data_IF_171755788029
#
_entry.id   IF_171755788029
#
_cell.length_a   1.000
_cell.length_b   1.000
_cell.length_c   1.000
_cell.angle_alpha   90.00
_cell.angle_beta   90.00
_cell.angle_gamma   90.00
#
_symmetry.space_group_name_H-M   'P 1'
#
loop_
_entity.id
_entity.type
_entity.pdbx_description
1 polymer ?
#
# COMPACT_ATOMS: atom_id res chain seq x y z
N UNK A 1 -6.02 18.06 4.89
CA UNK A 1 -6.23 17.74 3.14
C UNK A 1 -4.71 17.73 2.74
N UNK A 2 -4.41 16.31 2.77
CA UNK A 2 -3.37 15.60 1.60
C UNK A 2 -2.97 14.85 0.56
N UNK A 3 -3.86 16.33 -0.44
CA UNK A 3 -3.41 15.23 -1.96
C UNK A 3 -3.61 16.45 -2.83
N UNK A 4 -2.40 16.74 -3.23
CA UNK A 4 -2.29 18.25 -4.15
C UNK A 4 -2.91 17.06 -5.49
N UNK A 5 -3.41 17.98 -6.32
CA UNK A 5 -4.10 17.37 -8.12
C UNK A 5 -3.43 16.51 -8.58
N UNK A 6 -1.61 16.46 -8.32
CA UNK A 6 -1.04 15.19 -8.70
C UNK A 6 -1.40 14.42 -8.26
N UNK A 7 -1.36 14.41 -6.68
CA UNK A 7 -1.55 13.10 -6.16
C UNK A 7 -3.19 12.41 -6.37
N UNK A 8 -4.22 13.35 -6.54
CA UNK A 8 -5.14 12.62 -7.02
C UNK A 8 -5.50 11.86 -8.70
N UNK A 9 -4.55 12.97 -9.43
CA UNK A 9 -3.77 11.97 -10.96
C UNK A 9 -4.03 10.80 -10.98
N UNK A 10 -2.21 11.14 -10.19
CA UNK A 10 -1.80 9.60 -9.74
C UNK A 10 -2.07 8.41 -9.13
N UNK A 11 -3.19 8.67 -7.99
CA UNK A 11 -4.51 7.46 -7.30
C UNK A 11 -5.67 7.19 -9.06
N UNK A 12 -5.24 7.91 -9.78
CA UNK A 12 -6.52 7.71 -10.57
C UNK A 12 -6.32 6.48 -11.70
N UNK A 13 -4.77 6.90 -12.13
CA UNK A 13 -4.23 6.54 -12.66
C UNK A 13 -4.12 5.17 -12.52
N UNK A 14 -3.69 4.65 -11.28
CA UNK A 14 -3.22 3.37 -10.63
C UNK A 14 -4.58 2.32 -10.76
N UNK A 15 -5.64 3.30 -9.89
CA UNK A 15 -6.75 2.62 -10.03
C UNK A 15 -7.31 2.28 -11.16
N UNK A 16 -6.88 2.63 -12.14
CA UNK A 16 -7.48 2.55 -13.85
C UNK A 16 -6.53 1.74 -14.50
N UNK A 17 -5.00 1.29 -14.53
CA UNK A 17 -4.33 0.87 -14.76
C UNK A 17 -4.32 -0.73 -13.95
N UNK A 18 -4.65 -0.79 -12.61
CA UNK A 18 -5.25 -2.10 -11.72
C UNK A 18 -6.19 -2.90 -12.16
N UNK A 19 -6.94 -2.05 -12.86
CA UNK A 19 -8.41 -2.66 -13.36
C UNK A 19 -8.48 -3.31 -14.81
N UNK A 20 -7.41 -2.40 -15.51
CA UNK A 20 -7.28 -3.34 -17.29
C UNK A 20 -5.64 -3.42 -17.63
N UNK A 21 -4.55 -3.37 -16.41
CA UNK A 21 -3.58 -4.24 -16.80
C UNK A 21 -3.57 -5.37 -16.53
N UNK A 22 -3.00 -6.69 -16.31
CA UNK A 22 -3.00 -8.02 -15.69
C UNK A 22 -2.11 -7.96 -15.13
N UNK A 23 -0.87 -7.48 -15.86
CA UNK A 23 0.58 -7.48 -14.95
C UNK A 23 0.93 -6.69 -13.84
N UNK A 24 0.16 -5.28 -14.31
CA UNK A 24 0.30 -4.32 -13.16
C UNK A 24 -0.40 -4.67 -11.84
N UNK A 25 -1.64 -5.37 -12.23
CA UNK A 25 -2.43 -5.74 -10.95
C UNK A 25 -1.88 -6.76 -10.07
N UNK A 26 -1.47 -8.00 -10.91
CA UNK A 26 -0.36 -9.06 -10.33
C UNK A 26 0.85 -8.16 -9.41
N UNK A 27 1.48 -7.30 -10.30
CA UNK A 27 2.71 -6.45 -9.51
C UNK A 27 2.17 -5.83 -8.38
N UNK A 28 1.00 -5.01 -8.24
CA UNK A 28 0.58 -4.62 -6.78
C UNK A 28 0.02 -5.60 -6.35
N UNK A 29 -0.56 -6.82 -5.98
CA UNK A 29 -0.72 -8.01 -5.66
C UNK A 29 0.00 -8.24 -5.00
N UNK A 30 1.16 -8.50 -5.58
CA UNK A 30 2.33 -9.11 -4.89
C UNK A 30 3.07 -8.06 -4.12
N UNK A 31 3.26 -6.93 -4.41
CA UNK A 31 3.70 -5.69 -3.35
C UNK A 31 2.88 -5.47 -1.86
N UNK A 32 1.68 -5.72 -2.20
CA UNK A 32 0.90 -5.52 -1.34
C UNK A 32 0.82 -6.84 -0.03
N UNK A 33 0.96 -7.80 -0.75
CA UNK A 33 0.72 -9.02 0.02
C UNK A 33 2.64 -9.50 0.99
N UNK A 34 3.83 -9.07 0.50
CA UNK A 34 5.08 -8.95 0.60
C UNK A 34 4.83 -8.24 1.51
N UNK A 35 4.38 -6.83 1.88
CA UNK A 35 4.30 -5.26 2.96
C UNK A 35 3.27 -6.33 3.94
N UNK A 36 1.85 -6.83 4.02
CA UNK A 36 1.53 -7.34 4.76
C UNK A 36 2.05 -8.73 5.46
N UNK A 37 2.81 -9.38 4.87
CA UNK A 37 4.15 -10.24 5.26
C UNK A 37 5.39 -9.95 6.34
N UNK A 38 5.61 -8.90 5.55
CA UNK A 38 6.36 -8.06 6.47
C UNK A 38 6.15 -7.30 7.81
N UNK A 39 5.22 -6.98 7.88
CA UNK A 39 4.08 -6.39 8.94
C UNK A 39 3.79 -7.45 9.64
N UNK A 40 3.27 -8.77 9.42
CA UNK A 40 3.34 -9.67 10.09
C UNK A 40 4.62 -10.27 11.00
N UNK A 41 5.22 -10.57 10.37
CA UNK A 41 6.89 -11.02 10.78
C UNK A 41 7.20 -9.70 11.10
N UNK A 42 7.53 -8.58 11.53
CA UNK A 42 8.09 -7.45 12.39
C UNK A 42 6.72 -7.40 13.70
N UNK A 43 5.68 -7.38 13.53
CA UNK A 43 4.79 -7.76 14.42
C UNK A 43 4.62 -8.95 15.56
N UNK A 44 5.17 -10.06 15.15
CA UNK A 44 5.64 -11.03 15.87
C UNK A 44 6.55 -10.61 17.02
N UNK A 45 7.68 -10.18 16.71
CA UNK A 45 8.66 -9.54 17.35
C UNK A 45 8.50 -8.69 18.50
N UNK A 46 7.32 -7.60 17.66
CA UNK A 46 7.52 -6.22 18.26
C UNK A 46 6.72 -6.61 19.37
N UNK A 47 6.87 -6.13 20.59
CA UNK A 47 5.71 -6.60 21.84
C UNK A 47 5.34 -4.88 21.70
N UNK A 48 5.44 -3.93 21.34
CA UNK A 48 4.70 -2.88 21.46
C UNK A 48 4.04 -2.14 20.26
N UNK A 49 4.05 -2.65 19.85
CA UNK A 49 4.03 -2.66 18.15
C UNK A 49 4.62 -1.12 17.39
N UNK A 50 5.64 -0.27 18.55
CA UNK A 50 5.94 0.75 17.73
C UNK A 50 7.00 0.18 16.33
N UNK A 51 7.42 -0.32 15.79
CA UNK A 51 8.44 -0.67 15.17
C UNK A 51 7.33 -1.09 13.70
N UNK A 52 5.78 -1.52 13.56
CA UNK A 52 4.93 -1.94 12.91
C UNK A 52 4.31 -0.68 12.50
N UNK A 53 4.73 0.53 13.39
CA UNK A 53 3.85 1.51 13.18
C UNK A 53 4.83 2.14 12.11
N UNK A 54 6.17 2.33 12.96
CA UNK A 54 7.22 2.99 11.84
C UNK A 54 7.46 2.55 10.81
N UNK A 55 7.17 1.20 10.39
CA UNK A 55 6.86 0.65 8.96
C UNK A 55 5.83 1.43 8.03
N UNK A 56 4.39 1.37 8.59
CA UNK A 56 3.35 1.90 8.32
C UNK A 56 3.10 3.87 8.29
N UNK A 57 3.70 3.93 9.14
CA UNK A 57 4.30 5.60 8.63
C UNK A 57 5.16 6.13 7.32
N UNK A 58 6.13 5.27 7.23
CA UNK A 58 7.73 5.72 6.56
C UNK A 58 6.96 5.93 4.67
N UNK A 59 7.89 6.13 4.04
CA UNK A 59 7.23 6.59 2.81
C UNK A 59 7.01 5.04 2.05
N UNK A 60 7.53 3.80 2.53
CA UNK A 60 6.58 2.53 1.54
C UNK A 60 5.65 2.40 2.29
N UNK A 61 4.99 2.22 3.56
CA UNK A 61 4.02 2.14 4.19
C UNK A 61 2.85 3.24 3.93
N UNK A 62 3.05 4.13 3.36
CA UNK A 62 2.49 5.21 2.18
C UNK A 62 2.06 5.10 0.77
N UNK A 63 3.40 4.24 0.38
CA UNK A 63 3.21 3.68 -1.30
C UNK A 63 1.94 2.73 -0.89
N UNK A 64 2.49 1.78 -0.21
CA UNK A 64 1.37 0.79 0.28
C UNK A 64 0.16 0.85 0.62
N UNK A 65 -0.22 1.66 1.51
CA UNK A 65 -1.45 2.07 1.57
C UNK A 65 -2.03 2.70 0.12
N UNK A 66 -1.65 3.20 -0.63
CA UNK A 66 -1.99 3.88 -1.78
C UNK A 66 -2.67 3.15 -2.90
N UNK A 67 -1.58 2.09 -2.57
CA UNK A 67 -1.57 0.73 -3.89
C UNK A 67 -2.86 -0.05 -3.27
N UNK A 68 -3.21 -0.19 -1.95
CA UNK A 68 -3.75 -1.11 -1.71
C UNK A 68 -5.37 -0.26 -1.61
N UNK A 69 -5.37 0.98 -1.20
CA UNK A 69 -6.51 1.40 -1.87
C UNK A 69 -7.16 1.79 -3.02
N UNK A 70 -6.05 1.86 -3.97
CA UNK A 70 -6.49 1.28 -4.95
C UNK A 70 -6.94 0.30 -5.88
N UNK A 71 -6.18 -0.90 -4.91
CA UNK A 71 -6.71 -1.80 -4.95
C UNK A 71 -8.43 -2.15 -4.17
N UNK A 72 -8.76 -1.60 -4.46
CA UNK A 72 -9.98 -1.48 -3.25
C UNK A 72 -10.37 -2.74 -2.26
N UNK A 73 -8.63 -2.58 -1.47
CA UNK A 73 -8.55 -3.65 -0.24
C UNK A 73 -8.79 -3.05 1.04
N UNK A 74 -9.29 -2.19 1.24
CA UNK A 74 -9.72 -0.88 2.41
C UNK A 74 -10.99 -0.51 1.83
N UNK A 75 -11.82 -0.95 2.57
CA UNK A 75 -13.24 -0.40 2.70
C UNK A 75 -13.58 0.29 4.05
#
# INVERSE_FOLDING_TARGET
RLYTLQGQQAFDEIRRRYRGEREFRETIDRYIHEFERLLSEVGRDDRDGSLAKSYLVSDTGKVYTMLAHAAQRFE
#
